data_IF_901340323164
#
_entry.id   IF_901340323164
#
_cell.length_a   1.000
_cell.length_b   1.000
_cell.length_c   1.000
_cell.angle_alpha   90.00
_cell.angle_beta   90.00
_cell.angle_gamma   90.00
#
_symmetry.space_group_name_H-M   'P 1'
#
loop_
_entity.id
_entity.type
_entity.pdbx_description
1 polymer ?
#
# COMPACT_ATOMS: atom_id res chain seq x y z
N UNK A 1 -17.57 17.60 -29.10
CA UNK A 1 -16.52 17.61 -28.14
C UNK A 1 -15.06 17.71 -28.48
N UNK A 2 -14.46 18.98 -28.59
CA UNK A 2 -13.16 18.78 -28.86
C UNK A 2 -12.05 18.45 -27.76
N UNK A 3 -11.94 17.88 -27.91
CA UNK A 3 -10.67 17.47 -26.87
C UNK A 3 -9.01 18.15 -26.85
N UNK A 4 -8.84 19.29 -26.49
CA UNK A 4 -7.97 19.57 -26.97
C UNK A 4 -6.01 18.96 -26.55
N UNK A 5 -6.19 18.06 -25.53
CA UNK A 5 -5.26 17.06 -25.13
C UNK A 5 -6.06 15.66 -24.60
N UNK A 6 -5.29 14.62 -25.65
CA UNK A 6 -5.77 13.35 -25.08
C UNK A 6 -4.59 12.90 -23.99
N UNK A 7 -5.58 12.89 -23.03
CA UNK A 7 -4.53 12.51 -21.53
C UNK A 7 -5.44 11.93 -20.32
N UNK A 8 -5.41 10.73 -20.03
CA UNK A 8 -5.66 10.29 -18.59
C UNK A 8 -5.14 10.79 -17.17
N UNK A 9 -5.62 11.12 -16.27
CA UNK A 9 -4.95 11.56 -15.37
C UNK A 9 -5.02 10.46 -14.50
N UNK A 10 -3.82 9.97 -14.03
CA UNK A 10 -3.13 8.89 -13.72
C UNK A 10 -4.01 8.71 -12.29
N UNK A 11 -4.42 7.38 -12.35
CA UNK A 11 -4.79 6.89 -10.96
C UNK A 11 -3.67 6.67 -9.86
N UNK A 12 -3.99 7.30 -8.77
CA UNK A 12 -3.23 7.11 -7.44
C UNK A 12 -3.04 5.88 -6.75
N UNK A 13 -2.77 4.67 -7.87
CA UNK A 13 -2.73 3.65 -7.06
C UNK A 13 -1.77 3.66 -5.74
N UNK A 14 -2.82 2.55 -4.60
CA UNK A 14 -2.38 2.80 -3.57
C UNK A 14 -0.96 1.22 -3.35
N UNK A 15 -0.37 1.92 -2.73
CA UNK A 15 1.10 0.85 -3.28
C UNK A 15 0.89 -0.04 -1.84
N UNK A 16 0.62 -1.58 -1.95
CA UNK A 16 0.59 -2.85 -1.35
C UNK A 16 1.81 -1.94 -0.19
N UNK A 17 1.55 -1.49 0.85
CA UNK A 17 2.51 -1.41 2.02
C UNK A 17 2.93 -3.05 2.14
N UNK A 18 4.21 -3.31 2.13
CA UNK A 18 4.58 -4.49 3.22
C UNK A 18 3.99 -4.30 4.32
N UNK A 19 3.95 -5.74 5.17
CA UNK A 19 3.34 -5.91 6.31
C UNK A 19 1.97 -5.33 7.24
N UNK A 20 1.48 -4.79 6.31
CA UNK A 20 -0.10 -3.75 6.15
C UNK A 20 -0.87 -4.69 6.72
N UNK A 21 -1.01 -5.75 6.60
CA UNK A 21 -1.80 -6.95 7.20
C UNK A 21 -1.64 -7.35 8.06
N UNK A 22 -0.56 -7.95 8.42
CA UNK A 22 0.28 -7.90 10.22
C UNK A 22 0.09 -7.08 10.79
N UNK A 23 0.27 -5.74 10.67
CA UNK A 23 -0.65 -4.64 11.89
C UNK A 23 -2.15 -4.19 11.77
N UNK A 24 -2.51 -4.53 10.76
CA UNK A 24 -4.07 -4.60 10.96
C UNK A 24 -4.41 -5.84 11.43
N UNK A 25 -4.22 -6.65 11.57
CA UNK A 25 -4.46 -8.09 12.47
C UNK A 25 -4.10 -8.00 14.17
N UNK A 26 -2.59 -7.02 14.30
CA UNK A 26 -2.07 -6.80 15.93
C UNK A 26 -3.33 -5.74 16.17
N UNK A 27 -3.65 -4.81 15.39
CA UNK A 27 -4.29 -3.41 15.66
C UNK A 27 -5.59 -4.09 16.03
N UNK A 28 -6.30 -5.05 15.08
CA UNK A 28 -7.64 -5.98 15.46
C UNK A 28 -7.91 -6.32 16.40
N UNK A 29 -6.61 -6.93 17.16
CA UNK A 29 -6.22 -7.63 18.50
C UNK A 29 -6.39 -6.87 19.65
N UNK A 30 -5.51 -5.54 19.62
CA UNK A 30 -5.48 -4.86 20.40
C UNK A 30 -7.29 -3.86 20.71
N UNK A 31 -8.05 -3.77 19.83
CA UNK A 31 -8.58 -3.40 19.78
C UNK A 31 -10.12 -4.42 20.45
N UNK A 32 -9.56 -5.54 20.33
CA UNK A 32 -10.84 -6.51 21.37
C UNK A 32 -10.37 -6.76 22.05
N UNK A 33 -9.18 -6.55 22.63
CA UNK A 33 -8.41 -7.13 24.13
C UNK A 33 -8.28 -5.66 25.15
N UNK A 34 -8.85 -4.44 24.58
CA UNK A 34 -9.29 -3.44 25.44
C UNK A 34 -7.76 -3.03 26.50
N UNK A 35 -6.42 -3.68 26.56
CA UNK A 35 -5.08 -3.08 27.06
C UNK A 35 -4.08 -2.95 26.24
N UNK A 36 -3.52 -2.07 26.16
CA UNK A 36 -2.40 -1.23 25.30
C UNK A 36 -1.12 -1.29 25.94
N UNK A 37 -1.31 -1.26 27.44
CA UNK A 37 -0.11 -1.22 28.56
C UNK A 37 0.61 -2.27 29.23
N UNK A 38 0.38 -3.27 29.23
CA UNK A 38 0.90 -4.53 29.85
C UNK A 38 1.69 -5.73 28.60
N UNK A 39 2.72 -5.42 28.73
CA UNK A 39 4.07 -5.82 27.84
C UNK A 39 4.37 -7.30 28.72
N UNK A 40 3.73 -8.08 29.35
CA UNK A 40 3.78 -9.51 30.19
C UNK A 40 3.36 -10.50 29.10
N UNK A 41 2.01 -10.72 28.94
CA UNK A 41 1.17 -11.72 28.11
C UNK A 41 -0.03 -11.46 27.75
N UNK A 42 0.34 -10.62 26.52
CA UNK A 42 -0.75 -10.11 25.67
C UNK A 42 -1.70 -11.04 24.83
N UNK A 43 -2.85 -11.77 24.67
CA UNK A 43 -3.20 -12.68 23.54
C UNK A 43 -2.75 -11.70 22.39
N UNK A 44 -1.87 -10.94 21.74
CA UNK A 44 -2.02 -10.33 20.54
C UNK A 44 -0.22 -10.45 20.56
N UNK A 45 -0.04 -11.20 21.50
CA UNK A 45 1.71 -12.03 21.18
C UNK A 45 2.07 -12.39 20.15
N UNK A 46 1.29 -13.14 19.40
CA UNK A 46 1.45 -14.19 18.06
C UNK A 46 1.80 -13.03 16.90
N UNK A 47 0.32 -12.09 16.91
CA UNK A 47 -0.11 -11.21 16.00
C UNK A 47 1.20 -10.06 16.30
N UNK A 48 2.40 -9.79 17.49
CA UNK A 48 3.30 -8.92 17.44
C UNK A 48 4.56 -9.53 16.82
N UNK A 49 4.28 -10.57 16.63
CA UNK A 49 5.64 -11.60 16.39
C UNK A 49 6.00 -11.46 14.73
N UNK A 50 4.07 -11.90 14.01
CA UNK A 50 4.06 -11.95 12.82
C UNK A 50 4.38 -10.43 11.95
N UNK A 51 4.22 -9.20 12.63
CA UNK A 51 4.37 -8.09 12.33
C UNK A 51 5.69 -8.06 12.26
N UNK A 52 6.97 -8.35 13.20
CA UNK A 52 8.58 -8.10 13.60
C UNK A 52 8.79 -8.74 12.42
N UNK A 53 8.59 -9.86 12.57
CA UNK A 53 9.54 -10.97 11.09
C UNK A 53 9.09 -10.53 9.96
N UNK A 54 8.02 -9.78 9.61
CA UNK A 54 7.37 -9.27 8.32
C UNK A 54 8.42 -7.98 8.23
N UNK A 55 8.49 -6.79 8.98
CA UNK A 55 9.21 -6.18 9.04
C UNK A 55 10.89 -6.33 8.73
N UNK A 56 11.16 -7.32 9.76
CA UNK A 56 12.69 -7.85 9.68
C UNK A 56 13.03 -8.09 8.33
N UNK A 57 12.22 -8.96 7.81
CA UNK A 57 12.11 -9.42 6.35
C UNK A 57 11.71 -8.52 4.82
N UNK A 58 10.72 -7.86 5.04
CA UNK A 58 10.40 -6.82 4.24
C UNK A 58 11.44 -5.52 3.49
N UNK A 59 12.08 -6.11 2.20
CA UNK A 59 12.54 -4.93 1.61
C UNK A 59 12.08 -3.75 1.65
N UNK A 60 12.95 -2.74 1.64
CA UNK A 60 11.50 -1.28 0.75
C UNK A 60 12.08 -1.64 -0.18
N UNK A 61 10.39 -1.97 -1.39
CA UNK A 61 10.59 -1.91 -2.80
C UNK A 61 10.02 -0.49 -3.24
N UNK A 62 11.13 -0.39 -4.33
CA UNK A 62 11.16 1.13 -4.88
C UNK A 62 9.93 1.20 -5.65
N UNK A 63 9.92 2.48 -6.06
CA UNK A 63 8.37 2.97 -6.10
C UNK A 63 8.64 2.18 -7.76
N UNK A 64 7.22 1.94 -7.96
CA UNK A 64 6.58 1.08 -9.24
C UNK A 64 7.20 1.93 -10.52
N UNK A 65 7.52 1.14 -11.59
CA UNK A 65 8.08 2.21 -12.78
C UNK A 65 6.18 2.71 -13.54
N UNK A 66 6.62 3.95 -13.90
CA UNK A 66 5.47 4.85 -14.28
C UNK A 66 4.96 4.59 -15.83
N UNK A 67 3.85 4.13 -15.96
CA UNK A 67 2.70 3.91 -17.16
C UNK A 67 3.42 5.29 -18.21
N UNK A 68 3.82 4.69 -19.15
CA UNK A 68 3.76 5.76 -20.62
C UNK A 68 2.01 5.74 -21.27
N UNK A 69 1.26 5.49 -20.81
CA UNK A 69 0.37 5.66 -21.64
C UNK A 69 -0.16 6.85 -21.99
N UNK A 70 0.35 8.19 -21.22
CA UNK A 70 -0.37 9.40 -21.33
C UNK A 70 0.94 9.93 -22.83
N UNK A 71 2.12 9.54 -23.14
CA UNK A 71 2.98 9.63 -23.89
C UNK A 71 2.65 8.76 -25.22
N UNK A 72 2.22 7.69 -25.38
CA UNK A 72 1.11 7.14 -26.15
C UNK A 72 0.28 8.19 -27.14
N UNK A 73 -0.93 8.70 -25.92
CA UNK A 73 -2.00 9.04 -25.95
C UNK A 73 -1.78 10.07 -26.63
N UNK A 74 -0.74 11.43 -26.32
CA UNK A 74 -0.29 12.83 -26.84
C UNK A 74 0.17 12.65 -28.79
N UNK A 75 0.78 11.38 -28.71
CA UNK A 75 0.77 10.91 -29.83
C UNK A 75 -0.03 10.37 -31.35
N UNK A 76 -0.92 9.43 -30.52
CA UNK A 76 -2.10 9.38 -31.04
C UNK A 76 -2.92 10.52 -31.25
N UNK A 77 -3.35 11.31 -30.50
CA UNK A 77 -4.35 12.69 -30.35
C UNK A 77 -3.49 13.91 -31.57
N UNK A 78 -2.81 13.29 -32.53
CA UNK A 78 -2.11 13.96 -33.93
C UNK A 78 -3.12 13.23 -35.04
N UNK A 79 -2.85 12.09 -34.61
CA UNK A 79 -3.49 11.43 -35.80
C UNK A 79 -5.37 11.08 -35.77
N UNK A 80 -5.46 11.60 -35.14
CA UNK A 80 -7.19 11.90 -34.44
C UNK A 80 -7.61 13.33 -34.18
#
# INVERSE_FOLDING_TARGET
MKISKLKVKPRKVAYATPCATELATMLGCWASAGNVGNSAVSPCADTAKALHDCMRTSAKRGKPPKSTLNYHLARLGKHI
#
